data_IF_235914730150
#
_entry.id   IF_235914730150
#
_cell.length_a   1.000
_cell.length_b   1.000
_cell.length_c   1.000
_cell.angle_alpha   90.00
_cell.angle_beta   90.00
_cell.angle_gamma   90.00
#
_symmetry.space_group_name_H-M   'P 1'
#
loop_
_entity.id
_entity.type
_entity.pdbx_description
1 polymer ?
#
# COMPACT_ATOMS: atom_id res chain seq x y z
N UNK A 1 -3.00 -20.78 -5.99
CA UNK A 1 -1.48 -20.60 -5.93
C UNK A 1 -1.56 -19.21 -6.40
N UNK A 2 -1.04 -18.44 -6.19
CA UNK A 2 -0.62 -16.68 -6.49
C UNK A 2 0.54 -16.90 -7.66
N UNK A 3 0.32 -16.94 -8.50
CA UNK A 3 1.73 -16.37 -9.83
C UNK A 3 2.24 -15.02 -9.29
N UNK A 4 3.43 -15.31 -10.13
CA UNK A 4 4.22 -13.85 -10.40
C UNK A 4 3.16 -12.72 -11.18
N UNK A 5 2.55 -13.22 -11.81
CA UNK A 5 1.84 -12.50 -13.34
C UNK A 5 0.00 -11.92 -12.17
N UNK A 6 0.10 -12.59 -11.28
CA UNK A 6 -1.18 -12.22 -10.54
C UNK A 6 -0.19 -11.25 -9.55
N UNK A 7 0.52 -10.98 -8.76
CA UNK A 7 1.57 -9.53 -8.17
C UNK A 7 1.52 -8.94 -9.10
N UNK A 8 1.90 -8.97 -10.53
CA UNK A 8 2.17 -7.39 -11.44
C UNK A 8 0.74 -7.25 -11.63
N UNK A 9 -0.33 -7.95 -11.92
CA UNK A 9 -1.78 -7.12 -12.16
C UNK A 9 -2.53 -6.58 -10.60
N UNK A 10 -1.86 -6.88 -9.61
CA UNK A 10 -2.17 -6.23 -8.62
C UNK A 10 -1.14 -5.03 -8.33
N UNK A 11 0.08 -5.28 -8.78
CA UNK A 11 1.07 -3.80 -8.31
C UNK A 11 0.62 -2.81 -9.21
N UNK A 12 -0.33 -3.49 -10.89
CA UNK A 12 -0.45 -1.95 -11.24
C UNK A 12 -2.00 -1.67 -10.78
N UNK A 13 -2.97 -2.56 -10.46
CA UNK A 13 -4.61 -2.11 -10.53
C UNK A 13 -4.67 -1.18 -8.75
N UNK A 14 -3.26 -1.46 -8.44
CA UNK A 14 -3.37 -0.14 -6.82
C UNK A 14 -3.05 0.88 -7.32
N UNK A 15 -2.83 1.48 -8.61
CA UNK A 15 -2.66 2.82 -9.12
C UNK A 15 -3.83 3.27 -9.33
N UNK A 16 -5.05 2.33 -9.52
CA UNK A 16 -6.85 2.63 -9.71
C UNK A 16 -7.17 2.95 -7.86
N UNK A 17 -6.86 3.19 -7.26
CA UNK A 17 -7.32 3.63 -5.64
C UNK A 17 -7.26 5.07 -5.65
N UNK A 18 -6.36 5.33 -7.06
CA UNK A 18 -6.22 6.91 -6.76
C UNK A 18 -7.71 7.95 -7.44
N UNK A 19 -8.07 8.78 -6.38
CA UNK A 19 -9.29 9.76 -6.76
C UNK A 19 -9.29 10.35 -7.69
N UNK A 20 -7.97 10.94 -8.21
CA UNK A 20 -7.77 12.00 -8.68
C UNK A 20 -7.19 11.67 -10.00
N UNK A 21 -6.93 10.44 -10.20
CA UNK A 21 -6.55 9.65 -11.64
C UNK A 21 -7.61 8.71 -12.68
N UNK A 22 -8.26 8.08 -11.39
CA UNK A 22 -9.70 7.59 -12.39
C UNK A 22 -10.77 8.17 -11.57
N UNK A 23 -12.13 7.55 -12.81
CA UNK A 23 -13.44 8.21 -12.32
C UNK A 23 -14.04 7.34 -11.42
N UNK A 24 -13.70 5.92 -11.62
CA UNK A 24 -13.81 4.62 -10.52
C UNK A 24 -12.98 4.30 -9.98
N UNK A 25 -12.77 4.66 -8.61
CA UNK A 25 -11.54 4.15 -7.71
C UNK A 25 -11.83 2.78 -7.27
N UNK A 26 -11.01 2.38 -7.17
CA UNK A 26 -11.20 0.84 -6.59
C UNK A 26 -11.56 1.09 -5.13
N UNK A 27 -12.19 0.83 -4.68
CA UNK A 27 -13.37 0.57 -3.53
C UNK A 27 -13.14 -1.13 -2.91
N UNK A 28 -13.31 -1.50 -1.18
CA UNK A 28 -13.46 -2.49 -0.48
C UNK A 28 -14.52 -3.29 -1.72
N UNK A 29 -14.80 -4.49 -1.71
CA UNK A 29 -15.19 -5.65 -2.25
C UNK A 29 -15.06 -5.77 -3.88
N UNK A 30 -14.40 -4.71 -4.41
CA UNK A 30 -14.03 -4.16 -6.03
C UNK A 30 -13.14 -5.99 -6.19
N UNK A 31 -13.64 -6.16 -7.79
CA UNK A 31 -12.69 -6.87 -7.82
C UNK A 31 -11.53 -7.12 -8.66
N UNK A 32 -10.34 -7.44 -8.61
CA UNK A 32 -8.62 -7.06 -9.02
C UNK A 32 -7.87 -7.95 -9.24
N UNK A 33 -7.15 -7.79 -9.86
CA UNK A 33 -5.99 -8.75 -10.03
C UNK A 33 -7.00 -9.84 -11.79
N UNK A 34 -7.62 -8.98 -12.73
CA UNK A 34 -7.85 -9.82 -13.26
C UNK A 34 -8.98 -10.57 -12.82
N UNK A 35 -9.70 -10.23 -11.99
CA UNK A 35 -11.13 -10.56 -11.27
C UNK A 35 -10.52 -11.99 -10.41
N UNK A 36 -9.44 -12.22 -10.20
CA UNK A 36 -8.83 -13.05 -8.83
C UNK A 36 -8.67 -13.16 -8.20
N UNK A 37 -8.90 -11.97 -7.24
CA UNK A 37 -8.79 -11.12 -6.55
C UNK A 37 -9.64 -9.88 -5.86
N UNK A 38 -10.41 -9.85 -4.77
CA UNK A 38 -11.44 -9.22 -4.01
C UNK A 38 -10.24 -8.33 -2.94
N UNK A 39 -11.15 -7.06 -2.98
CA UNK A 39 -10.28 -5.83 -2.10
C UNK A 39 -10.70 -5.78 -0.72
N UNK A 40 -10.13 -6.65 -0.12
CA UNK A 40 -11.02 -7.05 1.35
C UNK A 40 -10.97 -5.77 2.84
N UNK A 41 -10.21 -4.99 2.59
CA UNK A 41 -9.97 -3.68 3.30
C UNK A 41 -10.26 -2.43 2.72
N UNK A 42 -10.79 -1.23 3.22
CA UNK A 42 -10.63 0.47 2.88
C UNK A 42 -9.46 0.39 1.90
N UNK A 43 -9.50 1.00 0.87
CA UNK A 43 -8.08 1.41 0.16
C UNK A 43 -7.71 2.54 0.65
N UNK A 44 -6.28 2.74 0.76
CA UNK A 44 -5.56 3.98 1.52
C UNK A 44 -5.48 5.03 -0.20
N UNK A 45 -5.80 6.22 0.03
CA UNK A 45 -5.72 7.09 -1.10
C UNK A 45 -5.27 8.18 -0.22
N UNK A 46 -4.23 8.11 0.34
CA UNK A 46 -3.67 9.24 1.19
C UNK A 46 -3.14 10.71 0.54
N UNK A 47 -4.11 11.37 -0.08
CA UNK A 47 -3.65 12.84 -1.10
C UNK A 47 -2.40 13.79 -0.57
N UNK A 48 -2.55 14.05 1.19
CA UNK A 48 -1.54 14.92 1.58
C UNK A 48 -0.25 14.56 1.91
N UNK A 49 0.14 12.99 1.37
CA UNK A 49 1.52 12.31 1.56
C UNK A 49 2.07 11.80 0.46
N UNK A 50 0.95 11.39 -0.62
CA UNK A 50 0.36 10.56 -2.14
C UNK A 50 0.78 8.81 -1.43
N UNK A 51 0.62 8.41 -0.41
CA UNK A 51 0.67 7.23 0.05
C UNK A 51 -0.58 6.49 -0.37
N UNK A 52 -0.30 5.83 -1.35
CA UNK A 52 -1.49 4.98 -2.14
C UNK A 52 -1.32 2.92 -1.36
N UNK A 53 -2.22 2.52 -1.15
CA UNK A 53 -2.93 0.93 -0.76
C UNK A 53 -4.07 0.00 -0.96
N UNK A 54 -3.89 -0.89 -0.80
CA UNK A 54 -4.81 -2.04 -1.05
C UNK A 54 -4.29 -2.80 -0.68
N UNK A 55 -5.41 -3.62 -0.09
CA UNK A 55 -5.44 -5.20 0.55
C UNK A 55 -6.34 -6.23 0.12
N UNK A 56 -5.70 -7.27 -0.39
CA UNK A 56 -6.49 -8.69 -1.41
C UNK A 56 -6.52 -9.67 -0.97
N UNK A 57 -7.10 -10.61 -1.30
CA UNK A 57 -7.12 -11.72 -0.88
C UNK A 57 -7.61 -12.64 -2.27
N UNK A 58 -6.73 -14.08 -2.58
CA UNK A 58 -8.01 -14.68 -3.99
C UNK A 58 -9.48 -14.87 -3.62
N UNK A 59 -10.01 -15.16 -4.96
CA UNK A 59 -11.28 -15.80 -4.63
C UNK A 59 -11.69 -16.69 -5.45
N UNK A 60 -12.60 -17.79 -5.23
CA UNK A 60 -12.31 -19.52 -5.82
C UNK A 60 -13.43 -18.93 -7.01
N UNK A 61 -13.68 -19.93 -7.60
CA UNK A 61 -14.69 -20.15 -8.88
C UNK A 61 -16.00 -19.36 -8.72
N UNK A 62 -16.56 -19.60 -7.23
CA UNK A 62 -18.10 -19.42 -6.76
C UNK A 62 -17.74 -17.75 -6.34
N UNK A 63 -16.49 -17.24 -5.98
CA UNK A 63 -16.40 -15.98 -5.80
C UNK A 63 -16.66 -16.11 -4.13
N UNK A 64 -16.03 -16.50 -3.52
CA UNK A 64 -15.92 -16.74 -2.53
C UNK A 64 -14.67 -16.44 -1.79
N UNK A 65 -14.32 -15.54 -0.80
CA UNK A 65 -12.73 -15.07 -0.40
C UNK A 65 -11.78 -16.29 0.43
N UNK A 66 -10.61 -16.37 -0.15
CA UNK A 66 -9.50 -16.83 0.66
C UNK A 66 -8.87 -16.56 1.19
N UNK A 67 -9.18 -16.10 2.65
CA UNK A 67 -8.81 -15.19 3.58
C UNK A 67 -7.49 -15.52 3.98
N UNK A 68 -7.10 -16.66 3.93
CA UNK A 68 -5.57 -17.46 4.35
C UNK A 68 -4.39 -17.15 3.90
N UNK A 69 -4.74 -16.20 2.36
CA UNK A 69 -3.44 -15.44 1.91
C UNK A 69 -4.07 -14.22 1.61
N UNK A 70 -3.47 -12.76 1.75
CA UNK A 70 -3.11 -11.43 2.14
C UNK A 70 -2.05 -11.09 0.99
N UNK A 71 -2.57 -10.12 0.39
CA UNK A 71 -1.54 -9.10 -0.45
C UNK A 71 -1.99 -8.07 -0.16
N UNK A 72 -0.80 -7.35 0.12
CA UNK A 72 -1.39 -5.96 0.57
C UNK A 72 -0.10 -5.17 -0.48
N UNK A 73 -0.95 -4.52 -1.31
CA UNK A 73 -0.24 -3.62 -2.64
C UNK A 73 0.19 -2.52 -2.39
N UNK A 74 1.25 -1.77 -2.73
CA UNK A 74 1.28 0.13 -2.31
C UNK A 74 1.58 0.39 -3.38
N UNK A 75 0.95 1.42 -4.23
CA UNK A 75 1.44 2.28 -5.41
C UNK A 75 2.72 2.85 -5.20
N UNK A 76 3.44 3.43 -6.15
CA UNK A 76 4.82 4.10 -6.29
C UNK A 76 4.48 5.36 -6.52
N UNK A 77 5.43 5.92 -5.98
CA UNK A 77 4.90 7.65 -6.07
C UNK A 77 5.27 8.61 -7.09
N UNK A 78 4.72 9.16 -7.55
CA UNK A 78 4.32 10.17 -9.27
C UNK A 78 6.02 10.33 -8.97
N UNK A 79 6.74 10.73 -10.23
CA UNK A 79 7.94 10.99 -10.57
C UNK A 79 8.55 12.54 -10.01
N UNK A 80 7.36 13.48 -9.98
CA UNK A 80 7.80 14.64 -9.38
C UNK A 80 7.73 14.97 -8.21
N UNK A 81 7.45 14.09 -7.11
CA UNK A 81 7.47 14.27 -5.74
C UNK A 81 8.79 13.04 -5.10
N UNK A 82 9.89 12.88 -5.71
CA UNK A 82 10.52 11.81 -5.53
C UNK A 82 12.07 12.75 -4.50
N UNK A 83 12.20 13.90 -5.02
CA UNK A 83 12.63 14.57 -4.50
C UNK A 83 13.40 14.79 -2.47
N UNK A 84 11.65 15.07 -2.29
CA UNK A 84 11.59 15.02 -0.59
C UNK A 84 11.80 13.83 -0.08
N UNK A 85 11.26 12.56 -0.74
CA UNK A 85 11.00 11.51 0.34
C UNK A 85 12.55 10.44 0.81
N UNK A 86 13.55 10.85 -0.28
CA UNK A 86 14.81 10.02 -0.42
C UNK A 86 15.93 10.92 1.02
N UNK A 87 15.56 12.16 0.83
CA UNK A 87 16.03 13.23 1.36
C UNK A 87 15.61 13.20 3.21
N UNK A 88 14.67 12.69 3.60
CA UNK A 88 13.73 12.09 4.61
C UNK A 88 13.79 10.91 4.97
N UNK A 89 14.52 9.46 4.62
CA UNK A 89 14.91 8.54 5.04
C UNK A 89 15.99 8.46 5.81
N UNK A 90 17.33 9.12 5.74
CA UNK A 90 18.58 9.22 6.07
C UNK A 90 18.08 9.74 7.62
N UNK A 91 17.00 10.06 8.01
CA UNK A 91 17.14 10.65 9.20
C UNK A 91 17.36 10.05 10.45
N UNK A 92 17.15 8.39 10.06
CA UNK A 92 16.74 7.28 11.00
C UNK A 92 18.08 7.15 11.71
N UNK A 93 19.19 8.07 11.62
CA UNK A 93 20.14 7.60 12.32
C UNK A 93 20.22 8.82 13.37
N UNK A 94 19.55 9.33 13.61
CA UNK A 94 19.41 10.40 15.01
C UNK A 94 18.04 10.94 15.56
N UNK A 95 17.35 9.66 16.44
CA UNK A 95 17.13 10.46 17.60
C UNK A 95 15.99 10.90 17.66
N UNK A 96 15.11 11.68 16.76
CA UNK A 96 13.87 12.50 16.88
C UNK A 96 12.23 11.55 16.02
N UNK A 97 11.31 11.61 16.57
CA UNK A 97 10.16 11.00 15.84
C UNK A 97 9.24 11.95 14.64
N UNK A 98 9.67 11.00 13.72
CA UNK A 98 9.01 10.32 12.71
C UNK A 98 7.83 11.49 12.60
N UNK A 99 8.34 12.67 12.05
CA UNK A 99 7.11 13.45 11.45
C UNK A 99 8.06 14.50 10.13
N UNK A 100 7.27 14.58 9.61
CA UNK A 100 7.89 15.66 8.00
C UNK A 100 7.51 16.86 8.36
N UNK A 101 8.34 17.47 8.72
CA UNK A 101 8.16 19.16 9.11
C UNK A 101 7.95 19.83 8.08
N UNK A 102 7.13 20.08 7.38
CA UNK A 102 7.04 20.98 6.29
C UNK A 102 8.05 22.56 6.44
N UNK A 103 9.17 22.71 5.25
CA UNK A 103 10.01 23.81 6.17
C UNK A 103 9.30 24.84 5.53
N UNK A 104 8.09 25.14 5.10
CA UNK A 104 7.70 26.29 4.72
C UNK A 104 6.39 26.91 5.65
N UNK A 105 5.67 25.65 5.92
CA UNK A 105 4.20 25.59 6.60
C UNK A 105 4.53 25.40 7.96
N UNK A 106 5.57 24.97 8.11
CA UNK A 106 6.16 23.99 10.08
C UNK A 106 5.02 23.33 10.21
N UNK A 107 3.92 22.44 9.41
CA UNK A 107 3.18 21.72 9.44
C UNK A 107 3.42 20.31 9.95
N UNK A 108 3.37 19.28 10.79
CA UNK A 108 3.43 18.05 10.40
C UNK A 108 2.88 17.12 9.99
N UNK A 109 3.58 16.77 9.13
CA UNK A 109 2.35 15.54 8.14
C UNK A 109 3.20 14.38 8.42
N UNK A 110 2.67 12.75 8.47
CA UNK A 110 2.74 11.74 8.36
C UNK A 110 3.42 11.17 7.11
N UNK A 111 4.48 10.73 7.67
CA UNK A 111 5.12 10.13 6.13
C UNK A 111 4.53 8.75 5.50
N UNK A 112 4.67 8.72 4.56
CA UNK A 112 4.35 7.11 3.63
C UNK A 112 4.23 6.75 4.21
N UNK A 113 5.80 5.97 4.57
CA UNK A 113 5.82 4.79 5.82
C UNK A 113 5.65 4.75 6.63
N UNK A 114 4.95 5.62 7.61
CA UNK A 114 4.02 5.57 8.88
C UNK A 114 2.55 4.95 8.66
N UNK A 115 2.33 5.72 7.47
CA UNK A 115 0.90 5.42 6.46
C UNK A 115 0.94 3.99 6.01
N UNK A 116 1.86 3.56 5.48
CA UNK A 116 1.91 2.24 4.86
C UNK A 116 2.06 1.07 6.43
N UNK A 117 2.87 1.77 7.43
CA UNK A 117 2.93 1.10 8.62
C UNK A 117 2.04 0.52 9.60
N UNK A 118 0.94 1.67 9.44
CA UNK A 118 0.05 1.67 9.94
C UNK A 118 -1.24 0.42 9.60
N UNK A 119 -1.14 0.79 8.01
CA UNK A 119 -2.05 0.15 7.15
C UNK A 119 -2.19 -1.54 7.19
N UNK A 120 -0.70 -2.00 7.18
CA UNK A 120 -0.28 -3.62 7.65
C UNK A 120 -0.65 -3.44 8.75
N UNK A 121 -0.03 -2.85 9.79
CA UNK A 121 -0.80 -3.51 11.37
C UNK A 121 -2.25 -3.71 11.54
N UNK A 122 -3.11 -2.58 10.75
CA UNK A 122 -4.41 -3.26 10.23
C UNK A 122 -5.16 -4.41 9.93
N UNK A 123 -4.69 -4.41 8.85
CA UNK A 123 -4.18 -5.93 7.76
C UNK A 123 -4.24 -6.76 8.61
N UNK A 124 -2.84 -6.77 9.56
CA UNK A 124 -2.03 -8.09 10.42
C UNK A 124 -3.09 -8.26 11.68
N UNK A 125 -3.93 -7.56 12.14
CA UNK A 125 -5.03 -7.47 13.30
C UNK A 125 -6.34 -8.11 12.65
N UNK A 126 -6.46 -7.56 11.72
CA UNK A 126 -7.81 -8.24 11.17
C UNK A 126 -7.68 -9.52 10.84
N UNK A 127 -6.50 -9.93 10.13
CA UNK A 127 -6.44 -11.25 9.63
C UNK A 127 -5.02 -12.01 10.35
N UNK A 128 -5.00 -12.32 11.38
CA UNK A 128 -4.07 -12.84 12.44
C UNK A 128 -3.37 -14.01 11.97
N UNK A 129 -3.94 -14.82 11.04
CA UNK A 129 -4.03 -16.19 10.88
C UNK A 129 -3.68 -16.24 9.09
N UNK A 130 -3.72 -15.23 8.58
CA UNK A 130 -3.06 -15.26 7.08
C UNK A 130 -1.83 -15.21 7.02
N UNK A 131 -1.20 -15.84 5.81
CA UNK A 131 -0.18 -15.31 5.25
C UNK A 131 -0.49 -14.00 4.67
N UNK A 132 0.31 -13.14 5.16
CA UNK A 132 1.10 -12.03 4.37
C UNK A 132 2.03 -11.68 3.33
N UNK A 133 1.53 -11.04 2.21
CA UNK A 133 2.60 -10.73 1.31
C UNK A 133 2.63 -9.39 0.63
N UNK A 134 3.70 -8.74 0.37
CA UNK A 134 3.26 -7.86 -0.15
C UNK A 134 3.75 -7.39 -2.06
N UNK A 135 3.20 -6.36 -2.53
CA UNK A 135 3.69 -6.12 -4.22
C UNK A 135 3.55 -4.80 -4.19
N UNK A 136 4.23 -3.58 -4.85
CA UNK A 136 4.02 -2.75 -5.59
C UNK A 136 5.35 -2.24 -6.84
N UNK A 137 5.54 -0.90 -6.96
CA UNK A 137 6.49 -0.27 -7.69
C UNK A 137 6.73 0.68 -8.11
N UNK A 138 8.16 0.95 -7.28
CA UNK A 138 8.88 1.43 -6.52
C UNK A 138 8.44 2.76 -5.24
N UNK A 139 9.61 3.42 -4.55
CA UNK A 139 10.59 3.28 -4.74
C UNK A 139 11.21 2.34 -3.80
N UNK A 140 13.04 2.20 -4.15
CA UNK A 140 13.73 1.21 -3.56
C UNK A 140 13.29 0.91 -1.71
N UNK A 141 12.10 -0.44 -2.45
CA UNK A 141 11.35 -1.13 -1.61
C UNK A 141 10.60 -0.60 -0.28
N UNK A 142 9.67 -0.85 -0.12
CA UNK A 142 9.93 -1.05 1.89
C UNK A 142 10.77 -1.66 2.35
N UNK A 143 12.08 -1.81 2.00
CA UNK A 143 13.36 -2.34 2.16
C UNK A 143 13.73 -2.85 3.02
N UNK A 144 12.38 -3.00 4.28
CA UNK A 144 12.33 -2.71 6.04
C UNK A 144 11.05 -3.30 6.44
N UNK A 145 10.07 -3.38 5.50
CA UNK A 145 8.99 -3.64 5.72
C UNK A 145 8.49 -4.91 6.58
N UNK A 146 9.23 -5.49 7.26
CA UNK A 146 9.37 -6.97 7.87
C UNK A 146 9.68 -7.90 7.16
N UNK A 147 11.48 -8.19 7.38
CA UNK A 147 11.83 -9.11 7.13
C UNK A 147 12.09 -10.54 7.79
N UNK A 148 10.52 -11.09 7.80
CA UNK A 148 9.60 -11.73 9.11
C UNK A 148 8.89 -10.35 9.70
#
# INVERSE_FOLDING_TARGET
MITEKDYRYIADDVYKVDALKVNRPYSKDDLVGNDRFKVISNPIDNTSNGMQAMAVAPVDKNGNVDDSHVVIAYAGTNKDDRLDIQTDIQSIGFGDRRMLSDSETKTFRKSQFQTALSFAEEIEKTYPSAKITTTGIRLESLWLCMSL
#
